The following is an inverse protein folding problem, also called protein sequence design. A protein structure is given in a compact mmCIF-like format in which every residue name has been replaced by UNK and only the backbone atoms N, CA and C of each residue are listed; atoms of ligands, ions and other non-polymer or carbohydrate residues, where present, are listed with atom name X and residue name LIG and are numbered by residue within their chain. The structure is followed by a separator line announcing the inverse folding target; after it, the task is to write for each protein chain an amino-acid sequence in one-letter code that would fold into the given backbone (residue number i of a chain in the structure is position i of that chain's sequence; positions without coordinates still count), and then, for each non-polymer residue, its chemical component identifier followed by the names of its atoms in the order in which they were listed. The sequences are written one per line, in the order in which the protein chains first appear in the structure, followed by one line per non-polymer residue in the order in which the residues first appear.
data_IF_363896309840
#
_entry.id   IF_363896309840
#
_cell.length_a   1.000
_cell.length_b   1.000
_cell.length_c   1.000
_cell.angle_alpha   90.00
_cell.angle_beta   90.00
_cell.angle_gamma   90.00
#
_symmetry.space_group_name_H-M   'P 1'
#
loop_
_entity.id
_entity.type
_entity.pdbx_description
1 polymer ?
#
# COMPACT_ATOMS: atom_id res chain seq x y z
N UNK A 1 47.84 13.44 20.79
CA UNK A 1 48.46 13.32 21.83
C UNK A 1 47.12 13.17 22.62
N UNK A 2 45.98 12.33 22.90
CA UNK A 2 45.01 12.07 23.93
C UNK A 2 45.32 12.37 25.31
N UNK A 3 44.90 13.13 25.91
CA UNK A 3 44.81 13.45 27.90
C UNK A 3 43.77 12.68 28.38
N UNK A 4 44.40 11.65 29.89
CA UNK A 4 43.24 11.03 30.88
C UNK A 4 42.39 12.14 30.46
N UNK A 5 40.95 11.37 30.49
CA UNK A 5 39.27 12.09 30.98
C UNK A 5 39.82 12.21 32.69
N UNK A 6 40.18 11.25 33.94
CA UNK A 6 40.59 11.81 34.76
C UNK A 6 41.57 12.57 35.35
N UNK A 7 42.57 12.10 35.60
CA UNK A 7 43.93 13.08 35.71
C UNK A 7 44.99 13.71 34.95
N UNK A 8 44.43 13.79 33.32
CA UNK A 8 45.16 14.79 32.30
C UNK A 8 46.40 14.55 31.87
N UNK A 9 46.98 13.21 32.24
CA UNK A 9 48.29 13.14 32.10
C UNK A 9 48.53 12.54 30.03
N UNK A 10 49.31 12.63 29.83
CA UNK A 10 49.13 12.64 28.40
C UNK A 10 49.09 11.01 28.34
N UNK A 11 48.01 10.86 26.89
CA UNK A 11 48.13 9.16 27.05
C UNK A 11 48.41 8.87 25.70
N UNK A 12 49.67 7.13 25.66
CA UNK A 12 50.11 6.71 24.58
C UNK A 12 48.59 6.46 23.74
N UNK A 13 49.00 6.42 22.14
CA UNK A 13 48.01 6.38 21.49
C UNK A 13 47.29 5.11 21.11
N UNK A 14 45.79 4.64 21.50
CA UNK A 14 44.81 3.59 21.10
C UNK A 14 45.20 3.36 22.85
N UNK A 15 45.59 3.78 23.70
CA UNK A 15 45.49 3.31 25.70
C UNK A 15 44.07 3.02 26.24
N UNK A 16 43.47 2.03 26.11
CA UNK A 16 42.21 2.23 26.86
C UNK A 16 42.33 2.16 28.40
N UNK A 17 43.28 2.42 29.01
CA UNK A 17 43.14 2.68 30.61
C UNK A 17 44.55 3.81 30.57
N UNK A 18 44.48 4.88 31.63
CA UNK A 18 45.38 5.38 31.77
C UNK A 18 46.30 4.78 32.89
N UNK A 19 47.85 5.23 32.04
CA UNK A 19 49.18 3.96 33.33
C UNK A 19 49.09 4.64 34.52
N UNK A 20 48.65 6.33 34.13
CA UNK A 20 48.81 6.86 35.79
C UNK A 20 47.49 6.77 36.65
N UNK A 21 46.89 6.76 36.66
CA UNK A 21 45.83 6.77 37.43
C UNK A 21 44.88 5.51 37.58
N UNK A 22 44.56 4.15 36.40
CA UNK A 22 44.10 3.21 36.28
C UNK A 22 42.68 3.54 35.72
N UNK A 23 42.31 4.90 35.11
CA UNK A 23 41.10 5.00 35.03
C UNK A 23 41.07 4.64 33.34
N UNK A 24 40.04 3.73 32.71
CA UNK A 24 39.58 3.29 31.92
C UNK A 24 38.95 4.97 30.84
N UNK A 25 39.77 4.34 29.49
CA UNK A 25 39.26 5.55 28.13
C UNK A 25 38.35 5.09 27.72
N UNK A 26 37.06 5.88 27.60
CA UNK A 26 36.27 5.95 26.78
C UNK A 26 37.15 6.07 25.06
N UNK A 27 36.81 5.20 24.44
CA UNK A 27 36.98 5.09 23.35
C UNK A 27 36.03 6.37 22.23
N UNK A 28 36.23 7.39 21.22
CA UNK A 28 35.78 8.20 21.27
C UNK A 28 34.40 7.23 20.36
N UNK A 29 33.56 7.60 20.56
CA UNK A 29 32.35 6.99 19.40
C UNK A 29 32.41 7.19 17.88
N UNK A 30 33.08 6.12 17.34
CA UNK A 30 32.81 6.39 15.65
C UNK A 30 31.87 6.68 15.13
N UNK A 31 31.71 8.19 14.54
CA UNK A 31 30.59 8.56 14.03
C UNK A 31 29.76 7.96 12.84
N UNK A 32 28.93 7.39 13.18
CA UNK A 32 28.24 6.72 12.06
C UNK A 32 28.32 7.06 10.44
N UNK A 33 28.47 6.59 9.52
CA UNK A 33 28.41 6.94 8.30
C UNK A 33 27.43 7.59 7.60
N UNK A 34 27.28 8.65 7.52
CA UNK A 34 26.00 9.11 6.40
C UNK A 34 26.07 8.48 5.53
N UNK A 35 24.55 7.70 5.03
CA UNK A 35 24.09 7.00 4.00
C UNK A 35 24.21 8.70 2.49
N UNK A 36 24.47 8.10 1.39
CA UNK A 36 24.56 8.87 0.43
C UNK A 36 23.24 9.38 0.19
N UNK A 37 23.49 11.07 -0.60
CA UNK A 37 22.10 11.26 -0.46
C UNK A 37 20.66 10.66 -1.71
N UNK A 38 19.69 11.00 -1.85
CA UNK A 38 18.74 9.95 -2.49
C UNK A 38 18.42 8.62 -1.74
N UNK A 39 19.18 7.87 -0.83
CA UNK A 39 18.82 6.76 -0.54
C UNK A 39 18.04 6.66 0.40
N UNK A 40 17.47 7.58 1.27
CA UNK A 40 16.37 7.70 2.11
C UNK A 40 17.26 7.92 3.32
N UNK A 41 15.83 7.83 4.37
CA UNK A 41 16.57 7.95 5.87
C UNK A 41 16.18 6.90 6.42
N UNK A 42 16.46 6.26 7.59
CA UNK A 42 16.06 5.47 8.74
C UNK A 42 16.57 6.38 9.95
N UNK A 43 15.30 6.14 10.60
CA UNK A 43 15.33 6.64 12.20
C UNK A 43 14.70 6.26 13.16
N UNK A 44 14.73 6.26 14.83
CA UNK A 44 14.28 5.85 15.68
C UNK A 44 13.36 7.37 16.24
N UNK A 45 11.97 6.88 16.39
CA UNK A 45 11.26 7.49 17.16
C UNK A 45 11.79 7.43 18.88
N UNK A 46 11.05 8.16 19.37
CA UNK A 46 10.97 8.06 20.85
C UNK A 46 9.86 7.30 21.51
N UNK A 47 9.90 7.19 22.89
CA UNK A 47 8.63 6.45 23.19
C UNK A 47 8.51 5.11 23.44
N UNK A 48 7.70 4.51 24.06
CA UNK A 48 7.49 2.61 24.42
C UNK A 48 6.26 2.68 22.61
N UNK A 49 6.67 2.46 21.85
CA UNK A 49 6.41 1.82 20.46
C UNK A 49 6.90 0.38 20.27
N UNK A 50 5.79 -0.62 19.35
CA UNK A 50 5.79 -1.95 18.79
C UNK A 50 6.69 -1.54 17.64
N UNK A 51 6.98 -0.92 17.45
CA UNK A 51 7.52 -0.19 15.67
C UNK A 51 7.97 0.40 15.69
N UNK A 52 9.23 1.06 16.42
CA UNK A 52 10.01 2.73 16.42
C UNK A 52 10.91 2.95 15.72
N UNK A 53 11.00 2.04 14.44
CA UNK A 53 12.23 2.37 13.29
C UNK A 53 10.90 3.10 12.57
N UNK A 54 11.75 4.19 11.76
CA UNK A 54 11.36 4.83 10.75
C UNK A 54 12.14 4.31 9.72
N UNK A 55 11.60 4.14 8.05
CA UNK A 55 12.18 4.17 6.65
C UNK A 55 11.51 5.38 5.88
N UNK A 56 12.22 6.43 5.37
CA UNK A 56 11.39 7.06 4.77
C UNK A 56 12.45 8.02 3.60
N UNK A 57 11.97 7.91 2.51
CA UNK A 57 12.43 8.69 1.04
C UNK A 57 11.65 9.40 0.68
N UNK A 58 12.74 11.03 0.39
CA UNK A 58 12.18 11.82 -0.26
C UNK A 58 10.52 12.79 0.70
N UNK A 59 10.56 12.61 1.78
CA UNK A 59 9.75 12.91 2.61
C UNK A 59 8.76 11.98 2.81
N UNK A 60 8.57 11.23 2.22
CA UNK A 60 7.44 10.01 2.58
C UNK A 60 7.70 8.84 3.42
N UNK A 61 6.80 8.85 4.17
CA UNK A 61 7.16 7.60 4.99
C UNK A 61 6.39 6.28 4.65
N UNK A 62 7.78 5.53 4.12
CA UNK A 62 7.56 3.89 3.94
C UNK A 62 7.07 3.05 4.54
N UNK A 63 7.09 3.24 6.22
CA UNK A 63 6.60 2.44 6.87
C UNK A 63 7.41 2.35 8.34
N UNK A 64 6.37 1.89 9.55
CA UNK A 64 7.40 1.75 10.59
C UNK A 64 7.58 -0.25 10.98
N UNK A 65 8.84 -0.36 11.73
CA UNK A 65 9.38 -1.17 11.57
C UNK A 65 9.97 -1.59 13.22
N UNK A 66 9.58 -2.79 13.41
CA UNK A 66 10.55 -3.29 14.94
C UNK A 66 11.58 -2.77 15.06
N UNK A 67 12.55 -3.73 13.65
CA UNK A 67 14.09 -3.88 13.76
C UNK A 67 14.86 -2.59 12.66
N UNK A 68 15.75 -1.93 13.45
CA UNK A 68 16.77 -1.13 12.06
C UNK A 68 16.62 -1.56 10.48
N UNK A 69 17.33 -3.33 10.71
CA UNK A 69 17.36 -3.70 9.93
C UNK A 69 16.27 -3.81 8.58
N UNK A 70 14.88 -4.13 9.32
CA UNK A 70 13.94 -4.13 8.24
C UNK A 70 13.69 -2.92 7.97
N UNK A 71 13.92 -2.03 8.31
CA UNK A 71 13.89 -0.44 8.11
C UNK A 71 14.74 -0.20 6.54
N UNK A 72 15.62 -0.71 6.48
CA UNK A 72 16.72 -0.97 5.88
C UNK A 72 16.70 -1.60 4.46
N UNK A 73 16.19 -2.76 4.91
CA UNK A 73 16.06 -3.34 3.22
C UNK A 73 14.63 -2.85 2.65
N UNK A 74 13.30 -2.56 3.40
CA UNK A 74 12.28 -1.48 2.50
C UNK A 74 13.20 -0.88 1.96
N UNK A 75 13.72 0.29 2.65
CA UNK A 75 14.85 1.25 1.75
C UNK A 75 15.50 0.53 0.21
N UNK A 76 15.94 -0.43 0.79
CA UNK A 76 17.03 -0.88 -0.42
C UNK A 76 15.94 -1.79 -1.57
N UNK A 77 14.84 -2.11 -1.03
CA UNK A 77 13.50 -2.84 -2.02
C UNK A 77 12.89 -1.33 -2.99
N UNK A 78 13.24 -0.28 -2.82
CA UNK A 78 12.60 1.43 -3.69
C UNK A 78 14.01 1.37 -3.80
N UNK A 79 14.98 1.40 -4.14
CA UNK A 79 16.18 1.70 -4.45
C UNK A 79 15.99 1.92 -6.35
N UNK A 80 16.53 3.27 -6.70
CA UNK A 80 16.25 3.68 -7.83
C UNK A 80 14.66 3.72 -8.19
N UNK A 81 13.37 3.55 -7.19
CA UNK A 81 12.16 3.96 -7.72
C UNK A 81 11.84 5.51 -7.12
N UNK A 82 11.28 6.44 -8.28
CA UNK A 82 10.50 7.55 -7.36
C UNK A 82 9.47 7.47 -6.94
N UNK A 83 9.51 7.96 -5.63
CA UNK A 83 8.71 8.02 -4.39
C UNK A 83 7.97 9.26 -4.27
N UNK A 84 6.30 9.44 -4.92
CA UNK A 84 6.14 10.68 -4.21
C UNK A 84 4.62 10.18 -3.56
N UNK A 85 4.12 11.78 -3.23
CA UNK A 85 3.14 11.48 -2.06
C UNK A 85 2.24 10.91 -2.70
N UNK A 86 1.31 10.38 -3.74
CA UNK A 86 0.50 9.24 -3.87
C UNK A 86 1.24 7.78 -3.50
N UNK A 87 2.35 7.62 -3.34
CA UNK A 87 2.18 6.29 -2.70
C UNK A 87 2.10 5.80 -1.61
N UNK A 88 1.63 6.67 -0.64
CA UNK A 88 0.43 6.44 0.26
C UNK A 88 -0.64 6.82 0.60
N UNK A 89 -1.11 6.88 -0.82
CA UNK A 89 -2.35 7.09 -0.91
C UNK A 89 -3.62 5.86 -0.64
N UNK A 90 -4.64 5.88 -0.22
CA UNK A 90 -5.73 5.28 0.29
C UNK A 90 -6.87 4.81 -0.74
N UNK A 91 -6.75 3.79 -0.72
CA UNK A 91 -8.11 2.80 -1.57
C UNK A 91 -9.02 4.28 -2.57
N UNK A 92 -9.55 5.01 -1.14
CA UNK A 92 -10.63 5.97 -1.49
C UNK A 92 -9.51 7.13 -2.31
N UNK A 93 -8.64 7.72 -2.15
CA UNK A 93 -8.26 8.36 -2.44
C UNK A 93 -7.35 8.08 -3.97
N UNK A 94 -7.15 6.88 -4.13
CA UNK A 94 -6.85 6.28 -5.73
C UNK A 94 -8.11 6.16 -6.29
N UNK A 95 -9.37 5.91 -5.67
CA UNK A 95 -10.76 5.86 -6.47
C UNK A 95 -10.93 7.29 -6.88
N UNK A 96 -10.94 8.52 -6.52
CA UNK A 96 -11.01 9.87 -6.67
C UNK A 96 -9.91 10.37 -7.36
N UNK A 97 -9.11 9.69 -7.52
CA UNK A 97 -8.51 10.58 -9.29
C UNK A 97 -8.02 9.65 -10.19
N UNK A 98 -8.54 8.17 -9.53
CA UNK A 98 -8.98 7.36 -11.10
C UNK A 98 -10.44 7.63 -11.61
N UNK A 99 -11.41 8.27 -10.60
CA UNK A 99 -13.04 8.87 -10.88
C UNK A 99 -12.60 9.94 -12.38
N UNK A 100 -11.66 11.03 -11.50
CA UNK A 100 -11.48 12.26 -12.48
C UNK A 100 -10.81 11.67 -13.53
N UNK A 101 -10.05 10.89 -14.05
CA UNK A 101 -9.80 10.99 -15.14
C UNK A 101 -10.67 10.44 -16.12
N UNK A 102 -11.60 8.65 -15.49
CA UNK A 102 -12.32 8.11 -16.03
C UNK A 102 -13.58 7.96 -16.65
N UNK A 103 -14.25 8.98 -15.38
CA UNK A 103 -15.61 9.47 -15.27
C UNK A 103 -15.73 10.79 -16.70
N UNK A 104 -15.08 11.19 -17.33
CA UNK A 104 -14.88 12.01 -18.60
C UNK A 104 -15.56 10.95 -19.88
N UNK A 105 -15.19 9.80 -20.08
CA UNK A 105 -15.00 9.01 -20.82
C UNK A 105 -16.58 8.15 -20.93
N UNK A 106 -16.87 8.13 -20.03
CA UNK A 106 -18.09 6.53 -19.60
C UNK A 106 -19.93 7.98 -19.45
N UNK A 107 -20.66 7.45 -19.62
CA UNK A 107 -21.99 7.90 -19.50
C UNK A 107 -22.60 7.71 -17.97
N UNK A 108 -23.80 8.48 -17.57
CA UNK A 108 -24.51 8.22 -15.94
C UNK A 108 -24.66 7.38 -15.77
N UNK A 109 -25.13 6.13 -15.95
CA UNK A 109 -25.30 4.52 -16.36
C UNK A 109 -24.20 4.10 -15.88
N UNK A 110 -22.68 4.46 -16.56
CA UNK A 110 -21.52 3.72 -16.03
C UNK A 110 -21.09 4.31 -14.80
N UNK A 111 -20.92 5.61 -15.03
CA UNK A 111 -20.49 6.26 -13.38
C UNK A 111 -21.48 6.14 -12.04
N UNK A 112 -22.55 5.47 -11.93
CA UNK A 112 -23.52 5.08 -10.65
C UNK A 112 -23.05 3.38 -10.80
N UNK A 113 -23.40 3.06 -11.81
CA UNK A 113 -22.44 1.08 -11.33
C UNK A 113 -21.01 1.10 -10.76
N UNK A 114 -20.42 2.45 -11.13
CA UNK A 114 -18.40 2.23 -10.22
C UNK A 114 -18.97 2.99 -9.27
N UNK A 115 -19.89 4.21 -8.71
CA UNK A 115 -20.20 4.49 -7.74
C UNK A 115 -20.73 3.33 -6.85
N UNK A 116 -21.58 2.97 -6.65
CA UNK A 116 -22.34 1.37 -6.87
C UNK A 116 -21.03 0.38 -6.02
N UNK A 117 -20.00 0.01 -7.16
CA UNK A 117 -19.19 -0.97 -6.70
C UNK A 117 -18.03 -0.70 -5.63
N UNK A 118 -18.03 1.00 -5.42
CA UNK A 118 -17.29 1.60 -4.62
C UNK A 118 -17.49 1.54 -3.34
N UNK A 119 -18.70 1.74 -2.64
CA UNK A 119 -19.67 1.13 -2.25
C UNK A 119 -19.42 0.14 -1.45
N UNK A 120 -19.23 -0.96 -1.95
CA UNK A 120 -19.26 -2.39 -1.66
C UNK A 120 -17.58 -2.82 -0.98
N UNK A 121 -16.58 -1.91 -1.65
CA UNK A 121 -15.38 -1.71 -0.93
C UNK A 121 -15.28 -1.11 0.26
N UNK A 122 -15.76 -0.50 0.79
CA UNK A 122 -16.06 0.53 2.29
C UNK A 122 -14.96 -0.42 3.07
N UNK A 123 -15.15 -1.92 3.13
CA UNK A 123 -13.84 -1.67 4.28
C UNK A 123 -12.33 -1.86 4.03
N UNK A 124 -11.87 -2.03 2.48
CA UNK A 124 -10.71 -1.24 2.32
C UNK A 124 -10.55 0.50 2.16
N UNK A 125 -11.20 1.15 2.17
CA UNK A 125 -11.22 2.54 1.90
C UNK A 125 -10.27 3.49 2.64
N UNK A 126 -10.06 2.91 3.70
CA UNK A 126 -9.13 3.19 4.62
C UNK A 126 -7.61 2.73 4.43
N UNK A 127 -7.51 1.72 3.91
CA UNK A 127 -6.29 0.95 3.78
C UNK A 127 -5.75 2.04 2.62
N UNK A 128 -4.10 1.68 3.08
CA UNK A 128 -3.20 1.91 1.45
C UNK A 128 -3.20 1.13 0.57
N UNK A 129 -3.54 1.53 -0.81
CA UNK A 129 -3.67 0.82 -2.04
C UNK A 129 -2.74 0.06 -1.78
N UNK A 130 -1.09 0.30 -1.76
CA UNK A 130 -0.49 -0.37 -2.17
C UNK A 130 -0.26 -1.64 -1.51
N UNK A 131 -0.90 -1.31 -0.15
CA UNK A 131 -0.63 -2.71 1.12
C UNK A 131 -1.85 -3.92 0.64
N UNK A 132 -2.77 -3.45 0.27
CA UNK A 132 -3.69 -4.75 -0.61
C UNK A 132 -3.31 -5.49 -1.29
N UNK A 133 -3.97 -6.40 -0.68
CA UNK A 133 -3.62 -7.87 -1.35
C UNK A 133 -4.60 -8.51 -2.16
N UNK A 134 -4.92 -9.78 -2.87
CA UNK A 134 -5.72 -10.56 -3.59
C UNK A 134 -6.78 -11.00 -2.49
N UNK A 135 -6.49 -11.23 -1.30
CA UNK A 135 -7.11 -11.84 0.24
C UNK A 135 -8.39 -10.96 0.56
N UNK A 136 -7.51 -9.49 0.51
CA UNK A 136 -8.26 -8.14 1.31
C UNK A 136 -9.70 -8.23 0.08
N UNK A 137 -9.37 -8.50 -1.42
CA UNK A 137 -10.36 -8.01 -2.42
C UNK A 137 -11.36 -9.20 -2.15
N UNK A 138 -11.06 -10.48 -2.19
CA UNK A 138 -11.77 -11.56 -2.25
C UNK A 138 -12.38 -11.60 -0.71
N UNK A 139 -12.05 -11.11 0.11
CA UNK A 139 -12.68 -11.33 1.41
C UNK A 139 -14.20 -9.87 1.26
N UNK A 140 -13.62 -9.15 0.63
CA UNK A 140 -15.05 -7.91 -0.18
C UNK A 140 -15.91 -8.95 -0.40
N UNK A 141 -15.72 -9.38 -1.88
CA UNK A 141 -16.70 -9.84 -2.95
C UNK A 141 -17.07 -11.46 -2.47
N UNK A 142 -16.29 -12.04 -1.35
CA UNK A 142 -17.19 -13.31 -0.75
C UNK A 142 -18.22 -12.92 0.09
N UNK A 143 -18.47 -11.91 0.51
CA UNK A 143 -19.49 -11.38 1.20
C UNK A 143 -20.61 -11.12 0.06
N UNK A 144 -20.30 -10.80 -1.32
CA UNK A 144 -21.52 -10.74 -2.09
C UNK A 144 -21.60 -11.86 -3.21
N UNK A 145 -21.04 -12.97 -3.06
CA UNK A 145 -21.10 -14.15 -3.44
C UNK A 145 -22.45 -14.53 -3.91
N UNK A 146 -23.71 -14.04 -3.60
CA UNK A 146 -24.74 -14.60 -3.90
C UNK A 146 -26.05 -13.59 -4.80
N UNK A 147 -25.15 -12.93 -4.96
CA UNK A 147 -25.69 -11.75 -6.24
C UNK A 147 -24.66 -12.72 -7.11
N UNK A 148 -25.77 -11.87 -8.60
CA UNK A 148 -25.44 -12.14 -10.01
C UNK A 148 -24.07 -12.42 -10.37
N UNK A 149 -23.55 -13.04 -11.19
CA UNK A 149 -22.05 -13.10 -11.78
C UNK A 149 -22.14 -11.87 -12.41
N UNK A 150 -22.70 -11.03 -12.89
CA UNK A 150 -22.47 -9.67 -13.80
C UNK A 150 -22.75 -9.20 -12.89
N UNK A 151 -23.49 -8.99 -11.81
CA UNK A 151 -22.69 -7.57 -10.83
C UNK A 151 -22.11 -7.81 -10.27
N UNK A 152 -21.22 -8.95 -9.54
CA UNK A 152 -20.17 -9.47 -8.71
C UNK A 152 -19.09 -8.76 -9.71
N UNK A 153 -19.00 -9.45 -11.21
CA UNK A 153 -17.39 -8.82 -12.20
C UNK A 153 -17.86 -7.68 -12.17
N UNK A 154 -18.76 -6.70 -11.98
CA UNK A 154 -18.64 -4.84 -11.93
C UNK A 154 -17.81 -4.69 -11.20
N UNK A 155 -17.90 -5.27 -10.08
CA UNK A 155 -16.84 -4.87 -8.84
C UNK A 155 -15.48 -5.14 -8.93
N UNK A 156 -15.03 -7.01 -9.65
CA UNK A 156 -13.87 -6.84 -9.83
C UNK A 156 -13.37 -6.27 -10.93
N UNK A 157 -13.96 -5.56 -11.53
CA UNK A 157 -13.88 -4.50 -13.08
C UNK A 157 -13.39 -3.15 -12.29
N UNK A 158 -13.95 -2.48 -11.20
CA UNK A 158 -13.54 -1.66 -10.78
C UNK A 158 -12.41 -1.92 -10.09
N UNK A 159 -12.46 -3.08 -9.04
CA UNK A 159 -11.23 -2.84 -8.48
C UNK A 159 -9.54 -2.90 -9.60
N UNK A 160 -10.09 -3.87 -10.99
CA UNK A 160 -8.83 -4.34 -12.18
C UNK A 160 -8.66 -2.54 -12.53
N UNK A 161 -9.22 -2.09 -12.57
CA UNK A 161 -9.16 -1.03 -13.49
C UNK A 161 -8.21 -0.06 -12.53
N UNK A 162 -8.65 0.34 -11.23
CA UNK A 162 -8.30 1.36 -9.92
C UNK A 162 -6.73 0.66 -10.00
N UNK A 163 -6.41 -0.70 -10.01
CA UNK A 163 -4.89 -1.22 -9.77
C UNK A 163 -4.22 -0.88 -11.26
N UNK A 164 -4.97 -1.07 -12.11
CA UNK A 164 -3.88 -1.21 -13.27
C UNK A 164 -3.54 0.84 -12.87
N UNK A 165 -4.55 1.79 -13.38
CA UNK A 165 -4.69 2.78 -12.74
C UNK A 165 -3.69 3.54 -11.89
N UNK A 166 -3.48 2.60 -10.53
CA UNK A 166 -2.56 2.74 -9.86
C UNK A 166 -1.25 1.99 -10.24
N UNK A 167 -0.92 0.99 -10.96
CA UNK A 167 0.57 0.75 -11.30
C UNK A 167 0.96 1.62 -12.22
N UNK A 168 0.38 2.34 -13.00
CA UNK A 168 0.86 3.26 -14.22
C UNK A 168 1.11 4.59 -13.33
N UNK A 169 0.53 5.26 -12.31
CA UNK A 169 1.30 5.94 -11.13
C UNK A 169 2.25 5.46 -10.20
N UNK A 170 3.12 4.32 -10.21
CA UNK A 170 3.88 3.89 -9.40
C UNK A 170 3.52 4.20 -7.95
N UNK A 171 1.95 3.55 -7.55
CA UNK A 171 1.69 3.69 -6.15
C UNK A 171 1.84 2.04 -5.75
N UNK A 172 1.34 1.11 -6.72
CA UNK A 172 1.79 -0.52 -6.66
C UNK A 172 2.33 -0.82 -7.89
N UNK A 173 2.92 -2.27 -7.13
CA UNK A 173 3.78 -2.79 -8.50
C UNK A 173 3.00 -4.24 -9.14
N UNK A 174 1.67 -4.44 -8.79
CA UNK A 174 0.89 -5.56 -9.08
C UNK A 174 -0.34 -5.32 -8.60
N UNK A 175 -1.25 -5.58 -9.73
CA UNK A 175 -2.84 -5.72 -10.00
C UNK A 175 -3.47 -7.27 -9.45
N UNK A 176 -3.76 -7.12 -7.80
CA UNK A 176 -4.03 -8.39 -7.44
C UNK A 176 -5.53 -8.54 -7.37
N UNK A 177 -6.15 -7.37 -8.09
CA UNK A 177 -7.60 -7.47 -8.04
C UNK A 177 -7.79 -9.10 -9.79
N UNK A 178 -6.92 -9.20 -10.06
CA UNK A 178 -7.04 -9.83 -11.22
C UNK A 178 -7.07 -11.07 -10.45
N UNK A 179 -6.52 -11.70 -9.46
CA UNK A 179 -7.05 -12.56 -8.90
C UNK A 179 -8.38 -12.76 -7.95
N UNK A 180 -9.34 -12.25 -7.76
CA UNK A 180 -10.34 -12.37 -7.75
C UNK A 180 -11.05 -13.48 -8.16
N UNK A 181 -11.69 -14.18 -8.08
CA UNK A 181 -12.48 -15.27 -8.03
C UNK A 181 -14.21 -14.63 -7.73
N UNK A 182 -14.39 -15.24 -9.09
CA UNK A 182 -16.27 -14.93 -9.21
C UNK A 182 -17.46 -15.66 -9.50
N UNK A 183 -18.21 -15.82 -8.81
CA UNK A 183 -19.40 -17.17 -8.50
C UNK A 183 -19.55 -17.34 -10.34
N UNK A 184 -20.27 -18.87 -10.51
CA UNK A 184 -20.60 -19.49 -11.19
C UNK A 184 -21.17 -18.74 -12.51
N UNK A 185 -20.79 -18.55 -13.88
CA UNK A 185 -21.69 -17.76 -14.68
C UNK A 185 -22.73 -19.14 -15.03
N UNK A 186 -24.10 -18.63 -14.01
CA UNK A 186 -25.22 -20.25 -14.48
C UNK A 186 -26.13 -19.10 -15.68
N UNK A 187 -25.88 -19.64 -16.74
CA UNK A 187 -26.81 -18.77 -17.84
C UNK A 187 -28.12 -19.32 -17.80
N UNK A 188 -28.97 -18.49 -17.49
CA UNK A 188 -30.25 -18.88 -17.25
C UNK A 188 -31.05 -18.94 -19.21
N UNK A 189 -31.27 -19.91 -19.38
CA UNK A 189 -31.87 -19.78 -20.58
C UNK A 189 -33.20 -18.99 -20.68
N UNK A 190 -33.08 -17.95 -21.35
CA UNK A 190 -34.28 -16.96 -21.96
C UNK A 190 -35.19 -17.72 -22.28
N UNK A 191 -36.53 -17.83 -21.49
CA UNK A 191 -37.84 -18.42 -22.33
C UNK A 191 -38.09 -17.01 -23.65
N UNK A 192 -38.42 -18.11 -24.22
CA UNK A 192 -38.73 -17.54 -25.84
C UNK A 192 -40.16 -17.32 -25.59
N UNK A 193 -41.35 -15.82 -25.51
CA UNK A 193 -41.91 -15.84 -25.98
C UNK A 193 -42.84 -17.00 -26.73
N UNK A 194 -43.52 -17.71 -26.50
CA UNK A 194 -44.20 -18.92 -26.84
C UNK A 194 -45.36 -17.89 -27.93
N UNK A 195 -45.70 -18.58 -29.05
CA UNK A 195 -47.17 -18.05 -29.64
C UNK A 195 -48.25 -17.27 -28.95
N UNK A 196 -48.77 -18.73 -27.83
CA UNK A 196 -49.63 -18.17 -26.81
C UNK A 196 -49.48 -17.07 -25.72
N UNK A 197 -48.23 -16.53 -25.52
CA UNK A 197 -47.82 -15.84 -24.72
C UNK A 197 -48.58 -14.19 -25.96
N UNK A 198 -47.80 -14.34 -26.89
CA UNK A 198 -48.02 -13.40 -27.76
C UNK A 198 -49.70 -13.06 -27.90
N UNK A 199 -50.77 -14.11 -28.56
CA UNK A 199 -51.70 -13.84 -28.39
C UNK A 199 -52.43 -13.48 -27.59
N UNK A 200 -51.99 -13.77 -25.85
CA UNK A 200 -52.43 -13.41 -24.78
C UNK A 200 -52.21 -11.88 -24.58
N UNK A 201 -51.08 -11.57 -24.99
CA UNK A 201 -50.79 -9.94 -24.81
C UNK A 201 -51.66 -9.24 -25.89
N UNK A 202 -51.90 -9.49 -27.36
CA UNK A 202 -53.13 -8.93 -28.47
C UNK A 202 -54.31 -9.25 -27.36
N UNK A 203 -54.99 -10.15 -27.04
CA UNK A 203 -55.76 -9.98 -26.43
C UNK A 203 -56.49 -9.43 -25.06
N UNK A 204 -55.42 -8.64 -24.63
CA UNK A 204 -55.51 -7.51 -23.37
C UNK A 204 -54.96 -6.38 -23.42
N UNK A 205 -55.06 -5.84 -24.92
CA UNK A 205 -54.98 -4.34 -25.24
C UNK A 205 -55.98 -3.84 -25.98
#
# INVERSE_FOLDING_TARGET
MANCIKCKAALPDGALFCPMCGKKQVPEKRKALKRANGTGTVYKLSGRRSRPWVAAKNRVIIGYYSKKSDALEALERLSGKPLDERYNMTFSEVFDAWKAEHYREIGSSGVESYDRAFDVFAPLHNKKFRDLRAADFQAVIDQHMSKSHSTVSKYKQLATQMSNWAMREEICVTNFAHYIKLPENVKKEKEIFTDGDIENLESNG
#
